data_IF_853923001226
#
_entry.id   IF_853923001226
#
_cell.length_a   1.000
_cell.length_b   1.000
_cell.length_c   1.000
_cell.angle_alpha   90.00
_cell.angle_beta   90.00
_cell.angle_gamma   90.00
#
_symmetry.space_group_name_H-M   'P 1'
#
loop_
_entity.id
_entity.type
_entity.pdbx_description
1 polymer ?
#
# COMPACT_ATOMS: atom_id res chain seq x y z
N UNK A 1 -17.77 -10.29 6.06
CA UNK A 1 -17.11 -10.67 6.77
C UNK A 1 -15.11 -10.10 7.00
N UNK A 2 -15.25 -9.94 7.75
CA UNK A 2 -14.23 -9.15 8.54
C UNK A 2 -13.35 -9.80 9.77
N UNK A 3 -12.17 -9.93 9.36
CA UNK A 3 -11.11 -10.82 10.84
C UNK A 3 -10.46 -10.35 10.89
N UNK A 4 -9.75 -10.59 12.02
CA UNK A 4 -8.34 -9.78 12.66
C UNK A 4 -7.48 -9.25 11.78
N UNK A 5 -7.49 -10.52 10.75
CA UNK A 5 -6.28 -10.38 9.82
C UNK A 5 -6.65 -9.01 8.94
N UNK A 6 -7.42 -8.93 8.25
CA UNK A 6 -7.93 -7.75 7.47
C UNK A 6 -8.29 -6.71 8.37
N UNK A 7 -8.51 -6.18 9.43
CA UNK A 7 -8.95 -5.21 9.99
C UNK A 7 -6.96 -4.93 10.27
N UNK A 8 -5.85 -5.88 10.53
CA UNK A 8 -5.14 -5.18 10.91
C UNK A 8 -4.15 -4.50 9.71
N UNK A 9 -4.33 -5.37 8.69
CA UNK A 9 -3.68 -4.94 7.44
C UNK A 9 -4.06 -3.21 6.79
N UNK A 10 -5.77 -3.27 7.62
CA UNK A 10 -6.26 -1.83 7.03
C UNK A 10 -5.17 -1.10 8.09
N UNK A 11 -5.16 -1.04 9.16
CA UNK A 11 -4.47 -0.38 10.05
C UNK A 11 -3.34 0.20 9.58
N UNK A 12 -2.39 -0.71 9.22
CA UNK A 12 -0.80 -0.64 8.87
C UNK A 12 -1.08 0.13 7.59
N UNK A 13 -1.78 -0.38 6.61
CA UNK A 13 -2.25 0.75 5.46
C UNK A 13 -2.53 2.31 5.62
N UNK A 14 -2.94 2.32 6.75
CA UNK A 14 -3.37 4.30 7.23
C UNK A 14 -1.92 4.51 7.54
N UNK A 15 -1.37 3.78 8.21
CA UNK A 15 -0.38 4.35 9.44
C UNK A 15 0.83 4.83 8.18
N UNK A 16 1.07 3.67 7.16
CA UNK A 16 1.78 3.79 6.17
C UNK A 16 1.24 5.06 5.34
N UNK A 17 0.07 5.65 4.88
CA UNK A 17 -0.74 6.44 4.12
C UNK A 17 0.10 7.92 4.83
N UNK A 18 0.00 7.99 6.20
CA UNK A 18 0.44 8.99 6.94
C UNK A 18 1.22 9.33 6.84
N UNK A 19 2.84 8.43 7.06
CA UNK A 19 3.92 8.44 6.90
C UNK A 19 4.53 9.05 5.44
N UNK A 20 3.75 8.22 4.41
CA UNK A 20 4.10 8.71 2.98
C UNK A 20 3.64 10.42 2.66
N UNK A 21 2.59 10.82 2.98
CA UNK A 21 2.36 12.10 3.16
C UNK A 21 3.14 13.14 3.84
N UNK A 22 3.75 12.63 4.90
CA UNK A 22 4.19 13.49 5.31
C UNK A 22 6.08 13.47 5.22
N UNK A 23 6.22 12.54 4.71
CA UNK A 23 7.71 12.13 3.80
C UNK A 23 7.47 13.19 2.68
N UNK A 24 6.41 13.08 1.88
CA UNK A 24 6.62 13.69 0.36
C UNK A 24 6.07 15.43 0.56
N UNK A 25 5.90 15.83 1.92
CA UNK A 25 6.11 17.06 1.71
C UNK A 25 7.64 17.93 1.48
N UNK A 26 8.56 17.23 1.86
CA UNK A 26 9.91 17.17 1.75
C UNK A 26 10.42 17.24 -0.02
N UNK A 27 9.37 16.94 -0.93
CA UNK A 27 9.69 16.55 -1.77
C UNK A 27 9.78 17.79 -2.88
N UNK A 28 10.55 18.00 -4.24
CA UNK A 28 10.39 19.19 -4.86
C UNK A 28 8.90 19.83 -5.07
N UNK A 29 8.75 21.03 -5.12
CA UNK A 29 7.30 21.24 -5.60
C UNK A 29 7.15 21.02 -7.14
N UNK A 30 7.73 21.00 -7.84
CA UNK A 30 7.88 20.69 -9.47
C UNK A 30 7.21 19.10 -9.70
N UNK A 31 7.52 18.23 -8.75
CA UNK A 31 6.71 16.86 -8.42
C UNK A 31 5.57 17.06 -7.88
N UNK A 32 5.13 17.80 -7.61
CA UNK A 32 3.90 17.62 -7.36
C UNK A 32 2.80 17.25 -7.85
N UNK A 33 2.20 17.08 -8.86
CA UNK A 33 1.90 16.57 -10.18
C UNK A 33 2.48 15.58 -10.75
N UNK A 34 3.51 14.72 -10.46
CA UNK A 34 4.06 14.10 -10.78
C UNK A 34 4.35 12.15 -9.84
N UNK A 35 5.69 12.39 -9.34
CA UNK A 35 5.83 11.21 -8.67
C UNK A 35 5.12 11.46 -7.34
N UNK A 36 5.00 13.02 -6.53
CA UNK A 36 4.30 12.73 -5.34
C UNK A 36 2.78 12.46 -5.59
N UNK A 37 2.27 12.80 -6.85
CA UNK A 37 0.99 12.53 -7.01
C UNK A 37 0.52 10.87 -7.09
N UNK A 38 2.14 10.17 -7.83
CA UNK A 38 1.53 8.91 -8.08
C UNK A 38 1.64 7.97 -7.15
N UNK A 39 2.53 8.70 -5.93
CA UNK A 39 2.96 7.53 -4.84
C UNK A 39 1.96 8.21 -3.60
N UNK A 40 1.54 9.30 -3.84
CA UNK A 40 -0.18 9.23 -2.80
C UNK A 40 -0.70 8.47 -3.32
N UNK A 41 -1.58 8.42 -4.61
CA UNK A 41 -2.76 7.37 -5.35
C UNK A 41 -2.51 5.68 -5.13
N UNK A 42 -0.89 6.04 -4.95
CA UNK A 42 -0.59 4.02 -5.06
C UNK A 42 -0.86 3.98 -3.54
N UNK A 43 -0.50 4.63 -2.86
CA UNK A 43 -0.19 4.30 -0.95
C UNK A 43 -2.50 4.86 -0.99
N UNK A 44 -3.29 5.13 -0.71
CA UNK A 44 -4.60 5.29 -1.10
C UNK A 44 -4.79 3.94 -1.70
N UNK A 45 -5.03 3.78 -3.35
CA UNK A 45 -5.37 2.82 -3.18
C UNK A 45 -5.14 1.95 -2.69
N UNK A 46 -4.03 1.04 -2.26
CA UNK A 46 -3.81 0.24 -0.86
C UNK A 46 -5.09 0.05 0.13
N UNK A 47 -5.08 0.68 0.65
CA UNK A 47 -6.53 1.47 1.57
C UNK A 47 -7.44 1.42 1.59
N UNK A 48 -8.11 1.99 0.38
CA UNK A 48 -9.42 1.80 -0.32
C UNK A 48 -10.05 0.25 -0.92
N UNK A 49 -8.61 -0.35 -1.19
CA UNK A 49 -9.25 -1.58 -2.22
C UNK A 49 -9.57 -2.80 -0.75
N UNK A 50 -8.56 -2.80 -0.06
CA UNK A 50 -8.88 -3.46 1.08
C UNK A 50 -9.87 -3.48 1.99
N UNK A 51 -10.32 -2.34 1.81
CA UNK A 51 -11.46 -1.61 2.71
C UNK A 51 -12.79 -2.07 1.40
N UNK A 52 -12.82 -1.88 0.29
CA UNK A 52 -13.54 -1.78 -0.66
C UNK A 52 -13.98 -3.18 -0.73
N UNK A 53 -13.17 -4.30 -0.65
CA UNK A 53 -13.26 -5.51 -1.03
C UNK A 53 -14.13 -6.28 0.41
N UNK A 54 -13.30 -5.73 1.60
CA UNK A 54 -14.12 -6.30 2.57
C UNK A 54 -15.55 -5.70 2.76
N UNK A 55 -16.06 -4.79 2.62
CA UNK A 55 -17.43 -4.27 2.06
C UNK A 55 -18.00 -5.73 1.50
N UNK A 56 -17.75 -6.29 0.66
CA UNK A 56 -18.16 -6.61 -0.72
C UNK A 56 -18.62 -8.11 0.30
N UNK A 57 -19.99 -8.64 -0.84
CA UNK A 57 -20.62 -9.66 0.02
C UNK A 57 -20.14 -11.02 -0.26
N UNK A 58 -18.78 -11.11 -1.28
CA UNK A 58 -18.66 -12.78 -1.37
C UNK A 58 -16.82 -12.59 -1.62
N UNK A 59 -16.33 -13.47 -1.38
CA UNK A 59 -15.26 -13.70 -1.31
C UNK A 59 -14.10 -13.93 -2.38
N UNK A 60 -15.11 -14.13 -3.56
CA UNK A 60 -15.00 -13.75 -5.09
C UNK A 60 -14.18 -12.00 -5.30
N UNK A 61 -15.28 -11.72 -4.64
CA UNK A 61 -14.70 -9.77 -4.38
C UNK A 61 -13.98 -9.29 -4.24
N UNK A 62 -13.61 -9.77 -2.95
CA UNK A 62 -12.80 -9.43 -1.59
C UNK A 62 -11.36 -9.88 -2.43
N UNK A 63 -11.47 -10.91 -3.13
CA UNK A 63 -10.18 -11.58 -3.83
C UNK A 63 -9.70 -10.60 -4.79
N UNK A 64 -10.77 -9.77 -5.64
CA UNK A 64 -10.93 -9.33 -6.74
C UNK A 64 -10.07 -7.98 -6.20
N UNK A 65 -10.50 -7.27 -5.25
CA UNK A 65 -9.71 -6.16 -4.48
C UNK A 65 -8.13 -6.16 -3.94
N UNK A 66 -8.97 -6.91 -3.18
CA UNK A 66 -6.78 -7.51 -2.59
C UNK A 66 -6.19 -7.73 -3.72
N UNK A 67 -6.65 -8.30 -4.31
CA UNK A 67 -5.22 -8.20 -5.86
C UNK A 67 -5.16 -6.82 -6.40
N UNK A 68 -5.88 -5.84 -6.62
CA UNK A 68 -5.75 -4.48 -6.93
C UNK A 68 -5.01 -4.16 -5.69
N UNK A 69 -5.40 -4.07 -4.40
CA UNK A 69 -4.22 -3.32 -2.66
C UNK A 69 -2.79 -3.85 -3.35
N UNK A 70 -2.67 -5.17 -3.49
CA UNK A 70 -1.32 -6.09 -3.72
C UNK A 70 -0.85 -5.97 -4.57
N UNK A 71 -1.30 -5.26 -6.04
CA UNK A 71 -0.12 -4.59 -7.52
C UNK A 71 -0.31 -3.24 -6.71
N UNK A 72 -0.82 -2.36 -6.49
CA UNK A 72 -0.41 -1.10 -5.74
C UNK A 72 0.28 -0.70 -4.85
N UNK A 73 0.81 -1.62 -3.79
CA UNK A 73 1.60 -2.10 -3.15
C UNK A 73 3.09 -2.45 -3.96
N UNK A 74 3.35 -2.68 -4.95
CA UNK A 74 4.79 -3.22 -5.14
C UNK A 74 4.92 -1.84 -6.29
N UNK A 75 3.97 -1.36 -6.78
CA UNK A 75 4.09 0.08 -7.32
C UNK A 75 4.73 0.83 -6.63
N UNK A 76 3.79 1.09 -5.30
CA UNK A 76 4.30 1.86 -4.54
C UNK A 76 5.67 2.03 -3.81
N UNK A 77 6.13 0.37 -3.63
CA UNK A 77 7.45 0.15 -3.39
C UNK A 77 8.47 0.42 -4.48
N UNK A 78 8.34 0.53 -5.93
CA UNK A 78 9.24 1.07 -6.84
C UNK A 78 9.04 2.33 -6.98
N UNK A 79 8.15 3.02 -6.39
CA UNK A 79 8.14 4.31 -6.68
C UNK A 79 8.90 5.26 -5.69
N UNK A 80 8.85 4.21 -4.24
CA UNK A 80 9.76 4.83 -3.16
C UNK A 80 11.17 4.97 -3.53
N UNK A 81 11.39 3.88 -4.26
CA UNK A 81 13.13 3.04 -4.74
C UNK A 81 13.61 3.90 -5.80
N UNK A 82 12.62 4.53 -6.90
CA UNK A 82 12.44 5.73 -7.70
C UNK A 82 13.05 7.22 -7.00
N UNK A 83 12.20 6.98 -5.73
CA UNK A 83 12.87 8.49 -5.14
C UNK A 83 13.79 8.88 -4.50
N UNK A 84 14.26 7.62 -3.71
CA UNK A 84 15.43 7.66 -3.26
C UNK A 84 16.43 7.83 -4.15
N UNK A 85 16.74 6.82 -5.57
CA UNK A 85 17.50 7.55 -6.80
C UNK A 85 17.62 8.74 -6.72
N UNK A 86 16.72 9.27 -7.19
CA UNK A 86 16.37 11.29 -7.77
C UNK A 86 17.07 11.71 -6.25
N UNK A 87 17.25 11.24 -4.77
CA UNK A 87 17.59 11.96 -3.81
C UNK A 87 16.36 12.73 -3.19
N UNK A 88 14.82 12.19 -3.09
CA UNK A 88 14.18 12.88 -3.03
C UNK A 88 14.26 12.11 -0.96
N UNK A 89 14.61 11.21 -1.37
CA UNK A 89 14.66 10.35 0.39
C UNK A 89 16.23 9.82 0.46
N UNK A 90 16.26 9.94 1.94
CA UNK A 90 17.96 9.37 2.58
C UNK A 90 17.21 8.05 2.48
N UNK A 91 18.91 6.96 2.24
CA UNK A 91 18.77 5.55 2.97
C UNK A 91 18.13 5.07 3.64
N UNK A 92 17.95 5.39 4.85
CA UNK A 92 17.40 5.40 6.43
C UNK A 92 15.13 5.40 6.35
N UNK A 93 15.35 6.77 5.68
CA UNK A 93 13.93 6.91 5.02
C UNK A 93 13.37 5.85 3.61
N UNK A 94 13.90 5.74 3.32
CA UNK A 94 13.76 4.74 2.17
C UNK A 94 13.44 3.20 2.54
N UNK A 95 14.84 3.10 3.34
CA UNK A 95 14.26 1.61 3.60
C UNK A 95 13.56 0.96 5.10
N UNK A 96 12.96 2.68 5.71
CA UNK A 96 11.47 2.28 6.85
C UNK A 96 10.25 1.82 5.95
N UNK A 97 10.82 2.95 5.34
CA UNK A 97 8.93 3.04 4.09
C UNK A 97 8.89 1.35 3.11
N UNK A 98 10.06 0.81 2.75
CA UNK A 98 9.68 -0.23 1.94
C UNK A 98 9.93 -1.36 2.90
N UNK A 99 10.31 -1.53 4.35
CA UNK A 99 10.22 -2.53 4.97
C UNK A 99 8.53 -2.86 5.29
N UNK A 100 7.32 -1.16 5.76
CA UNK A 100 6.61 -1.22 6.10
C UNK A 100 5.67 -1.67 5.05
N UNK A 101 5.72 -1.13 3.75
CA UNK A 101 5.95 -1.79 1.98
C UNK A 101 5.60 -3.44 2.54
N UNK A 102 6.49 -3.57 2.47
CA UNK A 102 6.83 -5.29 2.31
C UNK A 102 5.98 -5.87 3.44
N UNK A 103 5.89 -5.52 4.57
CA UNK A 103 4.78 -5.91 5.27
C UNK A 103 4.02 -6.19 5.09
N UNK A 104 3.04 -5.00 4.35
CA UNK A 104 1.72 -5.26 4.12
C UNK A 104 1.49 -5.69 2.55
N UNK A 105 2.33 -6.32 1.82
CA UNK A 105 2.67 -7.12 0.49
C UNK A 105 2.43 -8.15 1.08
N UNK A 106 3.24 -8.96 2.47
CA UNK A 106 3.09 -10.25 2.99
C UNK A 106 1.62 -10.72 3.51
N UNK A 107 0.82 -9.27 4.64
CA UNK A 107 -0.55 -9.68 4.98
C UNK A 107 -0.92 -9.72 4.05
N UNK A 108 -1.66 -9.68 2.47
CA UNK A 108 -1.93 -9.20 1.65
C UNK A 108 -2.02 -10.31 0.95
N UNK A 109 -1.07 -10.81 0.79
CA UNK A 109 -0.91 -12.43 0.51
C UNK A 109 -1.32 -13.33 0.87
N UNK A 110 -0.73 -13.14 2.41
CA UNK A 110 -1.89 -14.08 3.09
C UNK A 110 -3.43 -14.38 3.49
N UNK A 111 -4.07 -13.06 2.95
CA UNK A 111 -4.84 -12.73 2.91
C UNK A 111 -6.06 -13.91 1.38
N UNK A 112 -4.70 -13.06 0.55
CA UNK A 112 -5.23 -14.22 -0.85
C UNK A 112 -5.07 -15.19 -0.91
N UNK A 113 -4.05 -15.89 -0.13
CA UNK A 113 -3.90 -17.03 0.24
C UNK A 113 -4.94 -18.00 1.10
N UNK A 114 -5.56 -17.42 1.96
CA UNK A 114 -6.31 -17.71 2.97
C UNK A 114 -8.00 -18.16 1.88
N UNK A 115 -8.20 -16.88 1.43
CA UNK A 115 -9.29 -16.63 0.58
C UNK A 115 -9.37 -18.27 -0.42
N UNK A 116 -8.16 -18.17 -1.40
CA UNK A 116 -7.97 -19.06 -2.18
C UNK A 116 -8.38 -20.48 -1.77
N UNK A 117 -7.99 -20.89 0.00
CA UNK A 117 -8.09 -22.27 0.43
C UNK A 117 -9.26 -22.23 0.96
N UNK A 118 -10.60 -21.56 0.75
CA UNK A 118 -11.87 -21.24 1.44
C UNK A 118 -13.01 -22.66 0.97
N UNK A 119 -12.11 -22.91 -0.38
CA UNK A 119 -12.96 -23.79 -1.27
C UNK A 119 -13.54 -25.12 -0.94
#
# INVERSE_FOLDING_TARGET
MHNFKELSVRKKARGLTKNIYNVTKKFPDNEKYAIISQIQRACVSIASNIAEGAGRGSDKEFMHFLNIAYGSAFELETQIILSYDLGYLNSTEMEIITESINEIQKMIYGLIQHNKQKK
#
